data_IF_787917431334
#
_entry.id   IF_787917431334
#
_cell.length_a   1.000
_cell.length_b   1.000
_cell.length_c   1.000
_cell.angle_alpha   90.00
_cell.angle_beta   90.00
_cell.angle_gamma   90.00
#
_symmetry.space_group_name_H-M   'P 1'
#
loop_
_entity.id
_entity.type
_entity.pdbx_description
1 polymer ?
#
# COMPACT_ATOMS: atom_id res chain seq x y z
N UNK A 1 2.11 -23.39 -2.85
CA UNK A 1 2.47 -21.97 -3.66
C UNK A 1 3.96 -21.71 -2.95
N UNK A 2 4.70 -21.29 -4.26
CA UNK A 2 6.20 -21.77 -4.79
C UNK A 2 6.74 -20.21 -3.74
N UNK A 3 7.86 -20.64 -3.51
CA UNK A 3 8.80 -20.10 -2.89
C UNK A 3 9.10 -18.51 -3.64
N UNK A 4 9.24 -18.69 -4.72
CA UNK A 4 9.70 -17.74 -5.97
C UNK A 4 8.88 -16.76 -6.17
N UNK A 5 7.53 -17.30 -5.86
CA UNK A 5 6.63 -16.51 -5.93
C UNK A 5 6.60 -14.78 -5.52
N UNK A 6 6.67 -13.97 -5.74
CA UNK A 6 6.50 -12.81 -6.00
C UNK A 6 5.48 -11.76 -5.72
N UNK A 7 5.55 -10.69 -4.67
CA UNK A 7 4.58 -9.87 -5.21
C UNK A 7 4.38 -9.27 -6.72
N UNK A 8 2.67 -9.90 -7.27
CA UNK A 8 2.50 -8.91 -8.73
C UNK A 8 1.72 -7.51 -8.04
N UNK A 9 1.78 -7.25 -9.31
CA UNK A 9 1.07 -5.63 -9.48
C UNK A 9 0.61 -4.87 -10.95
N UNK A 10 -0.59 -4.54 -11.33
CA UNK A 10 -1.15 -4.29 -12.03
C UNK A 10 -1.16 -2.33 -11.95
N UNK A 11 -0.51 -1.41 -12.39
CA UNK A 11 -0.60 -0.18 -12.72
C UNK A 11 -1.26 0.08 -13.77
N UNK A 12 -2.40 1.28 -13.27
CA UNK A 12 -3.80 1.80 -14.46
C UNK A 12 -3.10 3.29 -14.17
N UNK A 13 -2.66 3.88 -15.44
CA UNK A 13 -2.84 5.64 -15.41
C UNK A 13 -4.25 6.65 -15.36
N UNK A 14 -5.02 7.01 -14.67
CA UNK A 14 -6.00 7.39 -15.33
C UNK A 14 -6.28 8.94 -15.17
N UNK A 15 -6.72 9.78 -16.11
CA UNK A 15 -6.36 11.01 -16.50
C UNK A 15 -8.17 11.70 -16.15
N UNK A 16 -8.04 12.26 -15.32
CA UNK A 16 -9.68 12.67 -15.50
C UNK A 16 -10.28 14.12 -14.74
N UNK A 17 -10.58 15.14 -15.59
CA UNK A 17 -10.48 16.51 -15.40
C UNK A 17 -9.20 16.95 -15.21
N UNK A 18 -8.09 16.82 -15.76
CA UNK A 18 -6.70 17.59 -15.59
C UNK A 18 -5.98 16.84 -14.60
N UNK A 19 -6.37 15.90 -13.30
CA UNK A 19 -5.86 15.23 -12.75
C UNK A 19 -5.64 13.72 -12.61
N UNK A 20 -4.08 13.60 -12.69
CA UNK A 20 -3.70 11.81 -12.75
C UNK A 20 -3.94 11.36 -11.51
N UNK A 21 -4.62 10.09 -11.25
CA UNK A 21 -4.62 9.14 -10.78
C UNK A 21 -3.93 7.91 -11.04
N UNK A 22 -3.32 7.28 -10.29
CA UNK A 22 -2.79 5.93 -10.26
C UNK A 22 -2.79 4.82 -9.64
N UNK A 23 -4.05 3.99 -10.18
CA UNK A 23 -4.33 2.87 -9.54
C UNK A 23 -3.57 1.86 -9.70
N UNK A 24 -3.72 1.31 -8.12
CA UNK A 24 -2.20 -0.11 -8.54
C UNK A 24 -3.46 -1.12 -7.90
N UNK A 25 -3.18 -2.25 -8.59
CA UNK A 25 -4.03 -3.54 -8.07
C UNK A 25 -3.05 -4.38 -7.78
N UNK A 26 -2.94 -5.20 -6.90
CA UNK A 26 -1.63 -6.05 -5.84
C UNK A 26 -2.35 -7.13 -5.63
N UNK A 27 -1.44 -8.41 -5.95
CA UNK A 27 -1.27 -9.85 -5.31
C UNK A 27 -0.18 -10.30 -4.64
N UNK A 28 -0.48 -10.43 -3.30
CA UNK A 28 0.64 -10.58 -2.14
C UNK A 28 0.74 -11.94 -2.13
N UNK A 29 1.87 -12.82 -2.87
CA UNK A 29 1.67 -14.14 -2.41
C UNK A 29 1.89 -14.80 -1.06
N UNK A 30 1.31 -15.78 -0.25
CA UNK A 30 1.63 -16.28 0.91
C UNK A 30 3.02 -16.43 1.48
N UNK A 31 3.54 -16.17 2.75
CA UNK A 31 4.85 -16.09 2.72
C UNK A 31 6.33 -14.76 2.12
N UNK A 32 5.50 -14.28 1.63
CA UNK A 32 6.06 -12.44 0.93
C UNK A 32 5.39 -11.65 1.84
N UNK A 33 6.61 -10.82 2.02
CA UNK A 33 6.36 -9.82 2.66
C UNK A 33 6.52 -8.60 2.08
N UNK A 34 5.86 -7.82 1.77
CA UNK A 34 5.31 -6.78 0.47
C UNK A 34 6.49 -6.10 0.73
N UNK A 35 7.21 -5.02 0.02
CA UNK A 35 7.68 -3.69 -0.38
C UNK A 35 7.00 -2.76 -1.35
N UNK A 36 6.00 -2.14 0.04
CA UNK A 36 5.21 -1.09 -0.68
C UNK A 36 5.71 0.38 -0.97
N UNK A 37 7.16 0.22 -0.78
CA UNK A 37 8.10 1.39 -0.69
C UNK A 37 8.22 1.79 -2.36
N UNK A 38 8.43 0.50 -2.98
CA UNK A 38 9.07 -0.07 -4.14
C UNK A 38 8.11 0.61 -5.29
N UNK A 39 6.30 -0.12 -4.53
CA UNK A 39 5.63 0.18 -5.61
C UNK A 39 4.99 1.02 -5.75
N UNK A 40 4.84 1.85 -6.82
CA UNK A 40 4.72 3.46 -6.99
C UNK A 40 5.89 4.69 -7.26
N UNK A 41 7.04 3.85 -7.69
CA UNK A 41 8.21 4.72 -7.38
C UNK A 41 8.37 5.72 -6.93
N UNK A 42 9.00 5.94 -5.62
CA UNK A 42 9.36 7.21 -4.81
C UNK A 42 8.60 8.29 -4.55
N UNK A 43 7.64 8.46 -4.80
CA UNK A 43 6.46 8.95 -3.47
C UNK A 43 5.28 8.50 -4.32
N UNK A 44 4.04 7.80 -3.46
CA UNK A 44 2.85 7.39 -4.32
C UNK A 44 2.00 9.01 -3.91
N UNK A 45 2.03 9.13 -4.86
CA UNK A 45 1.48 10.23 -5.67
C UNK A 45 0.36 10.60 -4.95
N UNK A 46 -0.20 11.60 -5.12
CA UNK A 46 -1.05 12.51 -3.98
C UNK A 46 -2.94 11.58 -4.06
N UNK A 47 -2.70 11.15 -5.36
CA UNK A 47 -3.66 10.29 -6.42
C UNK A 47 -3.64 9.22 -6.50
N UNK A 48 -2.82 8.44 -5.50
CA UNK A 48 -2.32 7.19 -5.82
C UNK A 48 -3.45 6.18 -4.85
N UNK A 49 -4.39 5.14 -5.47
CA UNK A 49 -5.19 3.98 -4.62
C UNK A 49 -4.56 2.63 -5.03
N UNK A 50 -4.17 1.59 -3.80
CA UNK A 50 -3.84 0.58 -4.03
C UNK A 50 -4.94 0.04 -3.71
N UNK A 51 -5.04 -1.14 -4.00
CA UNK A 51 -5.88 -2.23 -3.77
C UNK A 51 -5.47 -3.66 -4.18
N UNK A 52 -5.91 -4.91 -3.34
CA UNK A 52 -5.20 -6.02 -3.79
C UNK A 52 -5.74 -7.04 -2.50
N UNK A 53 -5.15 -8.09 -2.64
CA UNK A 53 -5.10 -9.24 -1.73
C UNK A 53 -3.88 -9.07 -1.42
N UNK A 54 -3.15 -8.91 -0.14
CA UNK A 54 -1.67 -8.78 0.81
C UNK A 54 -1.64 -9.90 1.55
N UNK A 55 -2.83 -10.74 1.41
CA UNK A 55 -2.85 -11.87 2.68
C UNK A 55 -1.90 -11.05 4.14
N UNK A 56 -2.60 -10.17 4.37
CA UNK A 56 -1.95 -9.58 5.89
C UNK A 56 -3.03 -9.43 6.80
N UNK A 57 -2.81 -10.26 7.88
CA UNK A 57 -4.03 -9.92 8.84
C UNK A 57 -3.40 -8.74 9.75
N UNK A 58 -4.75 -7.56 9.71
CA UNK A 58 -4.27 -6.88 10.81
C UNK A 58 -5.76 -6.34 11.40
N UNK A 59 -5.21 -6.06 13.06
CA UNK A 59 -6.31 -5.50 13.91
C UNK A 59 -7.60 -3.78 12.75
N UNK A 60 -6.12 -3.60 12.28
CA UNK A 60 -7.64 -2.21 11.52
C UNK A 60 -8.39 -2.48 10.35
N UNK A 61 -8.22 -3.75 10.06
CA UNK A 61 -9.28 -4.03 9.04
C UNK A 61 -10.07 -5.33 9.47
N UNK A 62 -9.93 -5.63 10.62
CA UNK A 62 -11.04 -6.75 11.35
C UNK A 62 -10.58 -7.89 11.80
N UNK A 63 -9.36 -8.09 11.82
CA UNK A 63 -8.40 -9.22 12.11
C UNK A 63 -8.16 -9.51 13.50
N UNK A 64 -8.66 -10.37 14.22
CA UNK A 64 -8.25 -10.77 15.69
C UNK A 64 -6.47 -10.28 15.93
N UNK A 65 -5.78 -10.23 15.74
CA UNK A 65 -4.58 -9.68 15.43
C UNK A 65 -4.12 -9.06 13.72
N UNK A 66 -2.52 -8.95 14.23
CA UNK A 66 -1.91 -7.89 13.42
C UNK A 66 -0.01 -8.77 12.73
N UNK A 67 -0.39 -9.35 11.79
CA UNK A 67 0.85 -10.53 11.30
C UNK A 67 1.96 -9.37 10.79
N UNK A 68 3.04 -10.05 10.32
CA UNK A 68 4.19 -9.38 9.95
C UNK A 68 3.61 -8.44 8.98
N UNK A 69 2.83 -9.31 7.88
CA UNK A 69 2.51 -9.13 6.67
C UNK A 69 1.39 -7.35 6.96
N UNK A 70 0.84 -7.59 7.95
CA UNK A 70 0.08 -6.99 8.33
C UNK A 70 0.58 -5.23 8.86
N UNK A 71 1.56 -5.43 9.58
CA UNK A 71 2.63 -4.14 10.12
C UNK A 71 3.44 -4.01 8.79
N UNK A 72 3.92 -4.70 8.11
CA UNK A 72 4.46 -3.94 6.96
C UNK A 72 3.56 -2.98 5.83
N UNK A 73 2.40 -3.41 5.63
CA UNK A 73 0.83 -2.57 4.68
C UNK A 73 0.63 -1.64 5.68
N UNK A 74 0.85 -1.54 6.98
CA UNK A 74 0.69 0.02 7.77
C UNK A 74 1.04 0.70 8.21
N UNK A 75 2.86 0.53 8.39
CA UNK A 75 3.43 1.48 8.48
C UNK A 75 4.12 2.56 7.67
N UNK A 76 3.51 2.21 6.11
CA UNK A 76 3.99 3.78 5.02
C UNK A 76 2.79 4.55 5.27
N UNK A 77 1.47 3.94 5.51
CA UNK A 77 0.35 4.72 5.98
C UNK A 77 0.06 5.77 7.16
N UNK A 78 0.77 5.08 7.90
CA UNK A 78 1.47 5.89 9.07
C UNK A 78 2.33 7.46 9.18
N UNK A 79 3.37 7.02 8.70
CA UNK A 79 4.04 7.96 8.29
C UNK A 79 4.12 9.09 7.57
N UNK A 80 2.47 8.69 6.27
CA UNK A 80 1.93 10.12 6.32
C UNK A 80 1.09 10.68 6.99
N UNK A 81 0.48 10.36 8.05
CA UNK A 81 -0.51 10.69 9.17
C UNK A 81 0.05 12.04 9.87
N UNK A 82 1.58 11.74 10.14
CA UNK A 82 2.83 12.56 11.16
C UNK A 82 2.33 13.68 10.33
N UNK A 83 3.40 13.70 8.86
CA UNK A 83 3.09 14.94 8.16
C UNK A 83 2.49 15.69 7.70
N UNK A 84 0.87 15.40 8.11
CA UNK A 84 0.01 16.13 8.01
C UNK A 84 -0.67 17.10 9.26
N UNK A 85 -0.01 16.60 10.26
CA UNK A 85 -0.09 17.48 11.30
C UNK A 85 0.73 18.33 11.77
N UNK A 86 1.94 18.43 11.49
CA UNK A 86 2.84 19.37 11.38
C UNK A 86 2.68 20.72 10.50
N UNK A 87 2.09 20.53 8.84
CA UNK A 87 1.63 21.19 8.21
C UNK A 87 0.72 22.12 8.54
N UNK A 88 -0.90 22.00 9.19
CA UNK A 88 -1.73 22.42 9.69
C UNK A 88 -1.22 23.39 11.30
N UNK A 89 -0.20 23.24 11.71
CA UNK A 89 0.31 24.36 13.18
C UNK A 89 1.20 25.30 12.62
N UNK A 90 1.31 25.56 11.32
CA UNK A 90 2.03 27.13 11.24
C UNK A 90 0.84 28.05 10.13
#
# INVERSE_FOLDING_TARGET
>A
MNSNDKLEAICIDVWKNGIHFKIVGLYNPPSNLPDLERIGGISMHRNTIILGDFIAHSTRWGYSNTSATGKAVEEPLQSRATSRNQLQGQ
#
